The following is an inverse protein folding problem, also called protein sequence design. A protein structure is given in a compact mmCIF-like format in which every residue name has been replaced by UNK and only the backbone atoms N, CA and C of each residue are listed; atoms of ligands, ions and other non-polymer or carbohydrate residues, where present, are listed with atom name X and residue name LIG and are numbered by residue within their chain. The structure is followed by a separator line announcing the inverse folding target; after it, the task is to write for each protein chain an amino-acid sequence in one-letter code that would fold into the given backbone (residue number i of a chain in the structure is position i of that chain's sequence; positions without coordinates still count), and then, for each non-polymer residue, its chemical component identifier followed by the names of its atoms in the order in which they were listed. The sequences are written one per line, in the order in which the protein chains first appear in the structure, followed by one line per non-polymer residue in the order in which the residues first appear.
data_IF_537097122158
#
_entry.id   IF_537097122158
#
_cell.length_a   1.000
_cell.length_b   1.000
_cell.length_c   1.000
_cell.angle_alpha   90.00
_cell.angle_beta   90.00
_cell.angle_gamma   90.00
#
_symmetry.space_group_name_H-M   'P 1'
#
loop_
_entity.id
_entity.type
_entity.pdbx_description
1 polymer ?
#
# COMPACT_ATOMS: atom_id res chain seq x y z
N UNK A 1 20.07 -14.91 15.62
CA UNK A 1 20.46 -15.26 14.88
C UNK A 1 19.45 -14.12 13.97
N UNK A 2 20.15 -13.04 13.31
CA UNK A 2 19.40 -12.20 12.72
C UNK A 2 18.81 -11.83 11.16
N UNK A 3 17.35 -12.35 11.44
CA UNK A 3 16.49 -12.33 10.45
C UNK A 3 15.17 -11.53 11.03
N UNK A 4 15.01 -10.04 9.58
CA UNK A 4 14.09 -9.31 10.48
C UNK A 4 12.78 -9.88 9.72
N UNK A 5 12.45 -11.07 8.99
CA UNK A 5 11.29 -11.44 8.39
C UNK A 5 11.32 -12.87 8.33
N UNK A 6 9.64 -13.41 8.01
CA UNK A 6 9.74 -14.75 7.12
C UNK A 6 8.81 -14.60 5.95
N UNK A 7 9.41 -15.34 5.09
CA UNK A 7 8.49 -15.91 4.07
C UNK A 7 8.14 -17.47 4.01
N UNK A 8 6.25 -17.58 4.11
CA UNK A 8 5.77 -18.68 4.48
C UNK A 8 5.28 -19.37 2.94
N UNK A 9 6.04 -19.57 1.94
CA UNK A 9 5.57 -20.21 0.43
C UNK A 9 5.45 -21.33 0.89
N UNK A 10 4.61 -21.93 -0.48
CA UNK A 10 4.35 -23.23 -0.67
C UNK A 10 2.96 -23.98 0.33
N UNK A 11 2.83 -22.75 1.33
CA UNK A 11 1.89 -23.33 2.53
C UNK A 11 0.90 -23.87 2.24
N UNK A 12 -0.21 -24.13 1.31
CA UNK A 12 -1.39 -24.53 0.70
C UNK A 12 -1.29 -25.61 1.51
N UNK A 13 -0.80 -26.90 1.61
CA UNK A 13 0.58 -27.15 1.04
C UNK A 13 0.48 -27.03 -0.17
N UNK A 14 1.19 -26.89 -1.19
CA UNK A 14 1.88 -26.92 -2.59
C UNK A 14 2.84 -28.66 -2.43
N UNK A 15 1.90 -29.67 -2.84
CA UNK A 15 3.02 -30.90 -3.24
C UNK A 15 3.17 -31.25 -4.62
N UNK A 16 4.42 -31.15 -5.53
CA UNK A 16 5.19 -30.99 -6.58
C UNK A 16 5.58 -32.78 -6.49
N UNK A 17 4.71 -33.45 -6.99
CA UNK A 17 5.43 -34.89 -7.12
C UNK A 17 5.62 -35.16 -8.66
N UNK A 18 6.82 -35.38 -8.80
CA UNK A 18 7.26 -35.72 -10.27
C UNK A 18 7.42 -37.03 -10.68
N UNK A 19 7.24 -38.03 -9.87
CA UNK A 19 7.30 -39.42 -10.22
C UNK A 19 5.61 -39.86 -10.17
N UNK A 20 4.63 -39.00 -10.10
CA UNK A 20 3.30 -38.98 -10.22
C UNK A 20 2.74 -38.82 -11.18
N UNK A 21 2.61 -39.17 -12.67
CA UNK A 21 1.41 -38.77 -13.25
C UNK A 21 0.59 -37.47 -13.33
N UNK A 22 1.13 -36.67 -14.48
CA UNK A 22 0.16 -35.47 -14.16
C UNK A 22 -1.66 -35.59 -13.50
N UNK A 23 -2.29 -36.17 -14.52
CA UNK A 23 -3.65 -36.39 -14.17
C UNK A 23 -4.05 -36.73 -13.01
N UNK A 24 -2.77 -37.64 -12.36
CA UNK A 24 -3.25 -37.93 -10.83
C UNK A 24 -2.64 -37.57 -9.82
N UNK A 25 -1.86 -35.83 -10.03
CA UNK A 25 -1.48 -34.92 -9.01
C UNK A 25 -2.33 -34.43 -8.43
N UNK A 26 -2.66 -34.26 -7.23
CA UNK A 26 -3.69 -33.35 -6.75
C UNK A 26 -3.08 -31.77 -6.04
N UNK A 27 -1.74 -31.65 -6.25
CA UNK A 27 -1.40 -30.52 -6.25
C UNK A 27 -1.42 -29.99 -4.66
N UNK A 28 -1.79 -30.88 -3.96
CA UNK A 28 -1.70 -30.71 -2.42
C UNK A 28 -0.77 -32.32 -1.68
N UNK A 29 -1.77 -31.97 -0.17
CA UNK A 29 -0.97 -33.09 0.66
C UNK A 29 -2.18 -34.06 0.77
N UNK A 30 -1.89 -35.38 0.48
CA UNK A 30 -3.11 -36.50 0.52
C UNK A 30 -3.86 -35.76 1.61
N UNK A 31 -4.90 -36.13 1.62
CA UNK A 31 -6.68 -35.44 2.12
C UNK A 31 -6.80 -36.96 3.67
N UNK A 32 -6.12 -37.82 3.23
CA UNK A 32 -6.09 -38.86 4.44
C UNK A 32 -4.45 -38.87 5.21
N UNK A 33 -4.12 -37.88 5.23
CA UNK A 33 -2.49 -37.79 5.62
C UNK A 33 -2.72 -36.97 7.25
N UNK A 34 -2.40 -37.69 8.34
CA UNK A 34 -2.30 -37.44 9.60
C UNK A 34 -1.77 -36.28 10.48
N UNK A 35 -2.56 -35.33 10.68
CA UNK A 35 -2.25 -34.18 11.49
C UNK A 35 -2.26 -34.88 13.26
N UNK A 36 -1.16 -34.25 14.01
CA UNK A 36 -1.23 -34.84 15.38
C UNK A 36 -2.52 -34.18 16.31
N UNK A 37 -2.71 -32.81 15.92
CA UNK A 37 -3.26 -31.75 16.38
C UNK A 37 -2.08 -31.07 17.76
N UNK A 38 -2.70 -30.14 17.91
CA UNK A 38 -1.83 -29.74 19.17
C UNK A 38 -2.73 -28.48 19.63
N UNK A 39 -2.36 -27.83 21.15
CA UNK A 39 -2.96 -26.81 21.57
C UNK A 39 -4.19 -27.38 22.16
N UNK A 40 -5.66 -26.60 21.46
CA UNK A 40 -6.33 -26.79 21.56
C UNK A 40 -7.09 -27.44 20.56
N UNK A 41 -6.39 -27.74 19.43
CA UNK A 41 -6.59 -28.60 17.73
C UNK A 41 -6.66 -29.96 17.79
N UNK A 42 -7.90 -30.97 17.69
CA UNK A 42 -7.98 -31.97 17.18
C UNK A 42 -6.75 -32.61 16.79
N UNK A 43 -6.24 -34.03 17.01
CA UNK A 43 -5.68 -34.67 16.46
C UNK A 43 -7.21 -35.26 14.37
N UNK A 44 -6.35 -34.91 13.70
CA UNK A 44 -7.48 -35.45 12.90
C UNK A 44 -6.54 -35.89 11.32
N UNK A 45 -7.43 -35.90 10.20
CA UNK A 45 -6.71 -35.69 8.30
C UNK A 45 -6.35 -34.43 7.93
N UNK A 46 -5.73 -34.45 6.99
CA UNK A 46 -5.49 -33.03 6.17
C UNK A 46 -6.87 -32.59 5.65
N UNK A 47 -7.80 -33.59 5.16
CA UNK A 47 -9.32 -33.03 4.91
C UNK A 47 -9.97 -32.15 6.16
N UNK A 48 -9.44 -31.96 7.10
CA UNK A 48 -10.15 -31.12 8.05
C UNK A 48 -9.32 -30.00 8.30
N UNK A 49 -7.56 -30.10 8.44
CA UNK A 49 -7.21 -28.68 7.88
C UNK A 49 -6.77 -28.43 7.07
N UNK A 50 -6.87 -28.38 6.31
CA UNK A 50 -7.00 -28.13 4.17
C UNK A 50 -6.41 -26.48 4.26
N UNK A 51 -8.10 -25.91 4.48
CA UNK A 51 -8.19 -24.49 4.08
C UNK A 51 -7.32 -23.46 5.36
N UNK A 52 -6.98 -24.33 6.66
CA UNK A 52 -7.13 -23.61 7.85
C UNK A 52 -5.02 -23.99 7.87
N UNK A 53 -4.43 -24.70 7.34
CA UNK A 53 -3.09 -25.24 7.25
C UNK A 53 -2.11 -23.69 7.02
N UNK A 54 -2.02 -23.10 6.03
CA UNK A 54 -1.38 -22.02 5.92
C UNK A 54 -1.74 -21.00 7.01
N UNK A 55 -2.57 -20.55 7.41
CA UNK A 55 -3.29 -19.92 8.32
C UNK A 55 -2.32 -20.17 10.00
N UNK A 56 -2.73 -21.54 10.37
CA UNK A 56 -1.76 -22.24 11.25
C UNK A 56 -0.41 -22.07 11.66
N UNK A 57 0.38 -22.53 10.16
CA UNK A 57 2.19 -21.85 9.69
C UNK A 57 2.25 -20.82 9.97
N UNK A 58 1.13 -19.82 9.79
CA UNK A 58 1.57 -18.33 9.75
C UNK A 58 1.61 -17.98 11.26
N UNK A 59 1.01 -18.16 11.82
CA UNK A 59 0.14 -17.90 13.22
C UNK A 59 1.81 -18.60 14.31
N UNK A 60 2.02 -19.93 13.43
CA UNK A 60 3.26 -20.33 14.34
C UNK A 60 4.57 -19.73 14.08
N UNK A 61 4.96 -19.25 12.71
CA UNK A 61 5.88 -18.48 12.76
C UNK A 61 5.90 -17.10 13.40
N UNK A 62 5.12 -16.37 13.34
CA UNK A 62 4.61 -14.95 14.04
C UNK A 62 4.75 -15.78 15.53
N UNK A 63 4.08 -16.55 16.07
CA UNK A 63 4.53 -16.82 17.99
C UNK A 63 5.87 -17.35 17.86
N UNK A 64 6.83 -17.78 16.89
CA UNK A 64 7.86 -18.55 17.02
C UNK A 64 9.27 -17.31 17.04
N UNK A 65 8.71 -16.01 16.17
CA UNK A 65 9.36 -15.13 15.98
C UNK A 65 8.94 -13.65 17.32
N UNK A 66 8.01 -13.99 17.90
CA UNK A 66 7.95 -12.77 19.33
C UNK A 66 8.07 -13.71 20.62
N UNK A 67 8.49 -14.86 20.49
CA UNK A 67 9.24 -15.46 21.73
C UNK A 67 10.66 -15.32 21.46
N UNK A 68 11.19 -15.16 20.08
CA UNK A 68 13.02 -14.98 19.77
C UNK A 68 13.21 -13.78 20.31
N UNK A 69 12.10 -12.88 19.32
CA UNK A 69 12.48 -11.24 19.37
C UNK A 69 11.16 -10.15 20.36
N UNK A 70 10.87 -9.94 21.31
CA UNK A 70 9.55 -9.72 21.22
C UNK A 70 9.69 -8.35 21.56
N UNK A 71 10.83 -7.85 21.55
CA UNK A 71 10.41 -6.33 21.45
C UNK A 71 10.40 -5.60 19.98
N UNK A 72 10.45 -6.41 18.85
CA UNK A 72 10.26 -6.21 17.30
C UNK A 72 8.83 -6.77 17.00
N UNK A 73 8.46 -5.68 15.89
CA UNK A 73 7.24 -6.19 15.10
C UNK A 73 7.74 -7.37 14.32
N UNK A 74 7.03 -8.80 13.89
CA UNK A 74 7.71 -9.82 12.99
C UNK A 74 7.32 -9.11 11.69
N UNK A 75 7.41 -9.25 11.01
CA UNK A 75 7.31 -9.23 9.26
C UNK A 75 7.15 -10.38 8.60
N UNK A 76 5.87 -10.72 8.15
CA UNK A 76 5.77 -12.04 7.61
C UNK A 76 5.35 -11.93 6.47
N UNK A 77 5.39 -12.79 5.44
CA UNK A 77 5.37 -13.15 4.27
C UNK A 77 4.02 -14.06 3.59
N UNK A 78 3.07 -14.14 3.38
CA UNK A 78 2.47 -15.95 3.08
C UNK A 78 1.59 -15.92 1.77
N UNK A 79 1.81 -17.30 0.90
CA UNK A 79 1.06 -17.21 0.15
C UNK A 79 -0.48 -17.75 -0.10
N UNK A 80 -0.44 -18.93 0.74
CA UNK A 80 -1.65 -19.29 1.45
C UNK A 80 -1.96 -18.78 2.85
N UNK A 81 -3.62 -18.09 2.83
CA UNK A 81 -3.79 -18.33 4.16
C UNK A 81 -5.54 -18.42 4.36
N UNK A 82 -6.15 -18.57 5.61
CA UNK A 82 -7.60 -18.64 5.92
C UNK A 82 -7.94 -16.96 6.24
N UNK A 83 -9.48 -16.45 6.45
CA UNK A 83 -9.78 -15.50 7.06
C UNK A 83 -9.01 -15.39 8.70
N UNK A 84 -8.36 -14.19 8.95
CA UNK A 84 -8.15 -13.90 10.23
C UNK A 84 -6.69 -14.45 10.10
N UNK A 85 -5.55 -14.68 9.20
CA UNK A 85 -4.06 -14.61 8.81
C UNK A 85 -3.59 -13.37 8.83
N UNK A 86 -4.47 -12.25 8.22
CA UNK A 86 -3.68 -10.90 8.34
C UNK A 86 -3.62 -9.84 9.59
N UNK A 87 -3.89 -10.87 10.53
CA UNK A 87 -3.56 -10.55 11.57
C UNK A 87 -1.93 -10.40 11.95
N UNK A 88 -1.63 -11.39 11.19
CA UNK A 88 0.18 -11.98 11.39
C UNK A 88 1.01 -11.44 9.92
N UNK A 89 0.40 -11.56 8.91
CA UNK A 89 1.15 -11.95 7.59
C UNK A 89 0.88 -10.65 6.61
N UNK A 90 1.67 -10.03 5.50
CA UNK A 90 1.28 -9.95 4.44
C UNK A 90 0.97 -10.73 3.66
N UNK A 91 0.07 -10.82 2.39
CA UNK A 91 0.03 -11.82 1.38
C UNK A 91 0.52 -11.32 0.24
N UNK A 92 0.60 -11.94 -1.00
CA UNK A 92 0.59 -11.52 -2.10
C UNK A 92 -0.05 -12.39 -3.56
N UNK A 93 -0.48 -12.09 -4.58
CA UNK A 93 -1.74 -12.89 -5.33
C UNK A 93 -0.90 -13.96 -6.22
N UNK A 94 0.27 -14.86 -5.57
CA UNK A 94 0.96 -15.70 -6.69
C UNK A 94 1.74 -15.31 -7.21
N UNK A 95 1.76 -16.85 -7.79
CA UNK A 95 2.75 -16.57 -9.03
C UNK A 95 2.32 -16.25 -10.18
N UNK A 96 2.07 -15.23 -10.76
CA UNK A 96 1.48 -14.52 -11.40
C UNK A 96 2.63 -14.44 -13.12
N UNK A 97 2.13 -14.52 -13.94
CA UNK A 97 2.44 -14.26 -15.72
C UNK A 97 2.92 -12.83 -15.52
N UNK A 98 4.19 -13.00 -15.94
CA UNK A 98 4.97 -11.49 -16.49
C UNK A 98 3.91 -11.39 -18.21
N UNK A 99 2.85 -11.06 -18.14
CA UNK A 99 2.16 -10.81 -19.17
C UNK A 99 1.07 -9.45 -19.35
N UNK A 100 0.36 -8.85 -20.08
CA UNK A 100 -0.74 -7.66 -19.40
C UNK A 100 -2.06 -7.90 -19.09
N UNK A 101 -2.22 -9.25 -19.23
CA UNK A 101 -3.63 -9.68 -18.49
C UNK A 101 -3.15 -10.08 -17.25
N UNK A 102 -2.32 -10.72 -16.73
CA UNK A 102 -1.90 -10.59 -15.46
C UNK A 102 -1.29 -9.49 -14.93
N UNK A 103 -1.11 -8.22 -15.44
CA UNK A 103 -0.60 -6.70 -15.39
C UNK A 103 -2.29 -6.36 -14.86
N UNK A 104 -3.33 -6.01 -15.85
CA UNK A 104 -4.36 -5.37 -15.60
C UNK A 104 -5.36 -6.26 -14.41
N UNK A 105 -4.73 -7.88 -14.03
CA UNK A 105 -5.93 -8.45 -12.80
C UNK A 105 -5.33 -7.89 -11.68
N UNK A 106 -3.96 -7.63 -11.43
CA UNK A 106 -3.46 -7.17 -10.59
C UNK A 106 -4.17 -6.06 -9.49
N UNK A 107 -5.08 -5.55 -10.56
CA UNK A 107 -5.92 -4.34 -9.73
C UNK A 107 -6.91 -4.60 -9.18
N UNK A 108 -7.72 -5.52 -9.67
CA UNK A 108 -9.14 -6.34 -9.29
C UNK A 108 -8.89 -7.42 -8.06
N UNK A 109 -7.55 -8.05 -8.01
CA UNK A 109 -7.29 -8.84 -7.28
C UNK A 109 -6.73 -8.66 -5.81
N UNK A 110 -5.94 -7.08 -5.82
CA UNK A 110 -5.69 -6.46 -4.55
C UNK A 110 -6.72 -5.87 -4.20
N UNK A 111 -7.72 -5.48 -4.91
CA UNK A 111 -8.83 -5.20 -4.04
C UNK A 111 -9.75 -6.24 -3.46
N UNK A 112 -9.86 -7.13 -4.27
CA UNK A 112 -10.74 -8.00 -3.44
C UNK A 112 -10.55 -8.78 -2.35
N UNK A 113 -8.74 -8.83 -2.29
CA UNK A 113 -8.15 -9.19 -0.92
C UNK A 113 -8.18 -8.02 -0.19
N UNK A 114 -8.24 -6.99 -0.64
CA UNK A 114 -8.39 -6.08 0.53
C UNK A 114 -9.75 -5.68 1.35
N UNK A 115 -10.43 -6.15 0.65
CA UNK A 115 -12.46 -6.04 0.99
C UNK A 115 -12.44 -7.59 1.24
N UNK A 116 -11.65 -8.62 1.51
CA UNK A 116 -11.64 -10.07 2.27
C UNK A 116 -11.07 -9.98 3.76
N UNK A 117 -10.51 -8.47 3.78
CA UNK A 117 -9.59 -7.98 5.19
C UNK A 117 -7.62 -8.24 5.18
N UNK A 118 -7.41 -8.35 4.07
CA UNK A 118 -5.68 -8.54 3.59
C UNK A 118 -5.59 -7.21 2.92
N UNK A 119 -5.59 -6.05 4.05
CA UNK A 119 -5.54 -5.22 3.83
C UNK A 119 -3.34 -4.68 3.19
N UNK A 120 -2.74 -5.64 3.34
CA UNK A 120 -1.51 -6.02 3.40
C UNK A 120 -1.19 -6.74 1.98
N UNK A 121 -1.40 -6.31 1.00
CA UNK A 121 -1.14 -7.36 -0.41
C UNK A 121 -1.00 -6.42 -1.60
N UNK A 122 -0.16 -7.48 -2.64
CA UNK A 122 0.05 -7.29 -3.81
C UNK A 122 0.45 -7.94 -4.96
N UNK A 123 0.49 -7.72 -5.71
CA UNK A 123 1.24 -8.94 -6.79
C UNK A 123 3.16 -8.65 -6.73
N UNK A 124 3.14 -9.80 -7.77
CA UNK A 124 4.62 -9.70 -7.71
C UNK A 124 5.17 -8.50 -9.26
N UNK A 125 5.19 -7.43 -8.89
CA UNK A 125 5.20 -6.60 -9.92
C UNK A 125 6.42 -7.12 -11.17
N UNK A 126 5.99 -6.93 -12.32
CA UNK A 126 6.80 -7.79 -13.48
C UNK A 126 6.39 -9.01 -14.03
N UNK A 127 5.73 -9.27 -13.13
CA UNK A 127 5.30 -10.92 -13.12
C UNK A 127 6.09 -11.94 -12.64
N UNK A 128 6.40 -13.20 -12.01
CA UNK A 128 6.78 -13.98 -11.27
C UNK A 128 7.40 -15.02 -12.74
N UNK A 129 6.13 -15.32 -13.36
CA UNK A 129 6.55 -16.19 -14.45
C UNK A 129 6.90 -15.88 -15.84
N UNK A 130 8.07 -16.06 -16.57
CA UNK A 130 8.48 -15.78 -17.89
C UNK A 130 9.44 -14.51 -17.62
N UNK A 131 9.59 -14.04 -18.72
CA UNK A 131 10.66 -12.67 -18.89
C UNK A 131 9.13 -11.91 -19.35
N UNK A 132 9.93 -10.90 -18.53
CA UNK A 132 8.75 -9.23 -18.89
C UNK A 132 10.06 -8.61 -20.22
N UNK A 133 9.23 -7.74 -20.74
CA UNK A 133 10.14 -6.78 -21.54
C UNK A 133 10.05 -5.36 -20.64
N UNK A 134 10.24 -4.08 -21.44
CA UNK A 134 10.73 -3.09 -20.61
C UNK A 134 9.62 -2.37 -20.58
N UNK A 135 9.11 -2.56 -21.90
CA UNK A 135 7.10 -2.05 -21.44
C UNK A 135 6.08 -2.04 -20.53
N UNK A 136 6.27 -3.81 -20.09
CA UNK A 136 5.12 -4.04 -18.98
C UNK A 136 5.73 -4.15 -18.12
N UNK A 137 7.36 -4.15 -17.54
CA UNK A 137 8.00 -3.29 -16.39
C UNK A 137 7.80 -2.08 -15.87
N UNK A 138 7.59 -1.26 -16.94
CA UNK A 138 7.42 0.13 -16.61
C UNK A 138 5.84 0.38 -16.68
N UNK A 139 5.14 -0.03 -17.05
CA UNK A 139 3.75 -0.08 -16.86
C UNK A 139 3.18 -0.49 -15.47
N UNK A 140 4.22 -1.92 -15.01
CA UNK A 140 3.46 -2.32 -14.28
C UNK A 140 3.94 -1.66 -12.69
N UNK A 141 5.39 -1.29 -13.07
CA UNK A 141 6.01 -0.73 -11.66
C UNK A 141 5.48 1.22 -11.40
N UNK A 142 4.86 1.77 -12.85
CA UNK A 142 4.52 3.14 -12.88
C UNK A 142 2.89 2.80 -12.18
N UNK A 143 2.56 1.77 -11.58
CA UNK A 143 1.03 2.08 -10.85
C UNK A 143 1.45 1.09 -9.23
N UNK A 144 2.75 0.03 -9.71
CA UNK A 144 2.76 -0.59 -8.74
C UNK A 144 3.31 -0.46 -7.23
N UNK A 145 3.85 0.91 -7.55
CA UNK A 145 4.16 1.31 -6.26
C UNK A 145 3.80 2.42 -5.50
N UNK A 146 1.93 2.23 -5.77
CA UNK A 146 0.98 2.63 -5.10
C UNK A 146 0.17 1.61 -4.29
N UNK A 147 0.55 0.11 -4.74
CA UNK A 147 0.08 -0.98 -4.06
C UNK A 147 0.28 -0.83 -2.65
N UNK A 148 -0.49 -1.80 -1.47
CA UNK A 148 -0.07 -1.84 0.33
C UNK A 148 1.12 -2.92 -0.18
N UNK A 149 1.50 -3.41 -0.79
CA UNK A 149 2.72 -4.55 -0.77
C UNK A 149 3.01 -4.28 -2.22
N UNK A 150 4.71 -3.80 -2.53
CA UNK A 150 4.78 -3.57 -3.54
C UNK A 150 6.37 -4.07 -3.60
N UNK A 151 6.67 -4.92 -4.34
CA UNK A 151 7.99 -5.80 -4.55
C UNK A 151 7.94 -6.27 -6.30
N UNK A 152 8.87 -5.99 -7.08
CA UNK A 152 9.82 -6.89 -7.71
C UNK A 152 9.99 -8.14 -7.64
N UNK A 153 9.58 -9.20 -7.87
CA UNK A 153 9.89 -10.73 -7.65
C UNK A 153 9.89 -11.64 -8.82
N UNK A 154 10.86 -12.76 -9.36
CA UNK A 154 10.71 -13.22 -10.39
C UNK A 154 11.37 -14.74 -10.18
N UNK A 155 11.00 -15.67 -10.77
CA UNK A 155 11.95 -17.31 -10.70
C UNK A 155 12.60 -17.22 -11.18
N UNK A 156 13.52 -18.19 -10.94
CA UNK A 156 14.99 -18.73 -11.59
C UNK A 156 14.11 -18.93 -13.01
N UNK A 157 15.20 -18.77 -13.80
CA UNK A 157 15.32 -18.80 -15.74
C UNK A 157 14.97 -17.58 -16.08
N UNK A 158 14.52 -16.58 -15.69
CA UNK A 158 13.29 -15.45 -16.16
C UNK A 158 14.62 -14.35 -16.24
N UNK A 159 14.28 -13.21 -16.58
CA UNK A 159 15.58 -11.93 -16.77
C UNK A 159 15.51 -11.24 -15.61
N UNK A 160 16.38 -10.73 -15.36
CA UNK A 160 16.32 -9.59 -14.29
C UNK A 160 15.52 -8.87 -14.29
N UNK A 161 14.93 -8.03 -12.87
CA UNK A 161 13.74 -7.36 -13.10
C UNK A 161 14.30 -6.24 -12.56
N UNK A 162 14.97 -6.33 -11.70
CA UNK A 162 15.45 -4.55 -11.07
C UNK A 162 15.66 -3.70 -11.75
N UNK A 163 14.96 -2.26 -11.39
CA UNK A 163 14.97 -1.45 -11.52
C UNK A 163 15.81 -0.37 -12.75
N UNK A 164 17.32 -0.96 -12.85
CA UNK A 164 18.08 -0.56 -13.57
C UNK A 164 18.77 -2.14 -15.71
N UNK A 165 17.83 -2.45 -15.15
CA UNK A 165 18.13 -3.99 -15.85
C UNK A 165 17.47 -4.02 -17.48
N UNK A 166 16.29 -2.76 -17.67
CA UNK A 166 16.25 -2.30 -18.57
C UNK A 166 16.48 -1.37 -19.56
N UNK A 167 17.59 -1.06 -19.18
CA UNK A 167 18.39 0.26 -19.60
C UNK A 167 18.15 2.00 -19.29
N UNK A 168 18.62 2.71 -19.34
CA UNK A 168 18.50 4.14 -18.84
C UNK A 168 17.24 4.62 -18.96
N UNK A 169 16.63 4.70 -20.23
CA UNK A 169 15.80 5.34 -19.71
C UNK A 169 14.29 4.87 -18.80
N UNK A 170 14.30 3.28 -19.11
CA UNK A 170 13.38 2.43 -17.94
C UNK A 170 13.87 2.87 -16.41
N UNK A 171 15.51 2.87 -16.28
CA UNK A 171 16.11 2.99 -15.52
C UNK A 171 15.32 4.36 -14.22
N UNK A 172 15.19 5.42 -15.26
CA UNK A 172 14.43 6.57 -15.32
C UNK A 172 13.04 7.02 -14.89
N UNK A 173 12.35 6.18 -15.18
CA UNK A 173 11.11 5.43 -15.22
C UNK A 173 10.93 5.18 -13.87
N UNK A 174 11.44 4.15 -13.67
CA UNK A 174 11.34 3.42 -12.24
C UNK A 174 11.73 4.43 -11.03
N UNK A 175 12.95 4.81 -11.51
CA UNK A 175 13.47 6.00 -10.11
C UNK A 175 12.29 7.18 -9.61
N UNK A 176 11.42 7.40 -10.40
CA UNK A 176 10.23 8.47 -10.60
C UNK A 176 9.47 7.81 -9.57
N UNK A 177 8.75 6.39 -10.16
CA UNK A 177 8.14 5.68 -9.96
C UNK A 177 8.68 5.07 -8.15
N UNK A 178 9.68 4.68 -7.89
CA UNK A 178 9.99 4.62 -6.86
C UNK A 178 10.28 5.84 -5.68
N UNK A 179 10.94 7.17 -6.51
CA UNK A 179 10.41 8.26 -5.13
C UNK A 179 9.20 8.70 -5.00
N UNK A 180 8.12 8.72 -6.07
CA UNK A 180 7.16 8.93 -5.71
C UNK A 180 6.32 7.58 -4.46
N UNK A 181 6.77 6.93 -4.27
CA UNK A 181 5.94 5.95 -3.31
C UNK A 181 6.78 6.56 -2.06
N UNK A 182 7.69 6.71 -1.96
CA UNK A 182 8.91 7.34 -0.62
C UNK A 182 8.54 8.43 -0.19
N UNK A 183 7.88 9.46 -0.99
CA UNK A 183 7.00 10.61 -0.70
C UNK A 183 5.60 10.34 -0.07
N UNK A 184 4.93 9.07 -0.51
CA UNK A 184 3.89 8.75 0.00
C UNK A 184 4.46 7.62 1.18
N UNK A 185 5.36 7.51 2.10
CA UNK A 185 5.03 6.42 2.61
C UNK A 185 4.91 7.07 4.03
N UNK A 186 4.41 8.42 4.68
CA UNK A 186 3.79 8.68 5.61
C UNK A 186 2.24 8.58 5.42
N UNK A 187 1.99 8.72 4.55
CA UNK A 187 0.48 8.48 4.01
C UNK A 187 -0.15 7.13 3.70
N UNK A 188 1.21 6.34 3.36
CA UNK A 188 0.94 4.77 3.54
C UNK A 188 0.88 4.53 4.97
N UNK A 189 1.64 4.80 5.79
CA UNK A 189 1.92 4.48 7.37
C UNK A 189 0.47 4.94 8.00
N UNK A 190 0.11 5.82 7.89
CA UNK A 190 -1.64 6.48 8.37
C UNK A 190 -2.36 5.67 7.74
N UNK A 191 -2.24 5.27 6.50
CA UNK A 191 -3.63 4.18 6.40
C UNK A 191 -3.48 3.22 6.58
N UNK A 192 -2.33 2.37 7.20
CA UNK A 192 -2.02 0.91 7.60
C UNK A 192 -2.79 1.22 8.92
N UNK A 193 -2.37 2.51 9.40
CA UNK A 193 -2.77 2.38 10.83
C UNK A 193 -4.17 2.61 10.89
N UNK A 194 -4.94 3.31 9.98
CA UNK A 194 -6.69 3.41 10.05
C UNK A 194 -7.24 1.79 9.85
N UNK A 195 -6.40 1.10 8.82
CA UNK A 195 -6.90 -0.13 8.52
C UNK A 195 -6.78 -1.12 9.52
N UNK A 196 -5.74 -0.98 10.57
CA UNK A 196 -5.89 -1.45 11.66
C UNK A 196 -6.88 -1.18 13.43
N UNK A 197 -7.02 0.03 12.68
CA UNK A 197 -8.03 0.37 14.00
C UNK A 197 -9.78 0.15 13.16
N UNK A 198 -10.15 0.06 12.19
CA UNK A 198 -11.49 0.12 11.45
C UNK A 198 -11.49 -1.35 10.38
N UNK A 199 -10.48 -1.97 9.86
CA UNK A 199 -10.57 -2.76 9.15
C UNK A 199 -10.83 -2.49 7.75
N UNK A 200 -10.64 -1.12 7.59
CA UNK A 200 -10.58 -0.86 5.75
C UNK A 200 -9.55 -0.96 5.19
N UNK A 201 -9.78 -1.17 3.81
CA UNK A 201 -7.91 -1.72 3.39
C UNK A 201 -7.21 -0.20 2.66
N UNK A 202 -6.28 -0.53 2.45
CA UNK A 202 -5.33 0.00 1.94
C UNK A 202 -6.02 0.91 0.68
N UNK A 203 -6.02 -0.22 0.03
CA UNK A 203 -6.13 -0.19 -1.28
C UNK A 203 -7.83 -0.28 -1.54
N UNK A 204 -8.52 0.59 -1.99
CA UNK A 204 -9.78 1.11 -2.18
C UNK A 204 -10.57 0.57 -3.56
N UNK A 205 -12.05 -0.04 -3.81
CA UNK A 205 -12.79 0.09 -5.07
C UNK A 205 -13.04 1.54 -5.35
N UNK A 206 -13.28 1.83 -6.53
CA UNK A 206 -13.53 3.33 -7.05
C UNK A 206 -14.87 3.78 -5.89
N UNK A 207 -15.74 2.66 -6.03
CA UNK A 207 -17.15 2.81 -5.47
C UNK A 207 -17.75 3.26 -4.45
N UNK A 208 -16.08 3.26 -3.24
CA UNK A 208 -16.21 3.52 -2.12
C UNK A 208 -16.52 5.49 -2.13
N UNK A 209 -16.33 6.44 -3.32
CA UNK A 209 -15.90 7.31 -3.69
C UNK A 209 -17.75 7.82 -3.17
N UNK A 210 -18.47 6.90 -3.94
CA UNK A 210 -19.90 7.50 -4.12
C UNK A 210 -20.15 6.07 -3.92
N UNK A 211 -20.88 5.21 -3.10
CA UNK A 211 -21.32 3.69 -2.92
C UNK A 211 -23.04 3.82 -3.40
N UNK A 212 -23.48 5.08 -4.10
CA UNK A 212 -24.76 5.25 -4.35
C UNK A 212 -24.47 5.27 -6.14
N UNK A 213 -23.38 5.60 -6.34
CA UNK A 213 -23.16 5.75 -7.77
C UNK A 213 -23.30 4.39 -8.83
N UNK A 214 -23.82 3.89 -9.22
CA UNK A 214 -23.71 2.40 -10.14
C UNK A 214 -23.05 2.09 -10.78
N UNK A 215 -22.45 3.20 -11.63
CA UNK A 215 -21.51 3.52 -12.75
C UNK A 215 -20.07 3.12 -11.95
N UNK A 216 -19.72 3.29 -10.99
CA UNK A 216 -18.73 2.98 -10.52
C UNK A 216 -18.38 1.48 -9.81
N UNK A 217 -19.28 0.81 -10.11
CA UNK A 217 -19.46 -0.85 -9.30
C UNK A 217 -18.34 -1.67 -10.26
N UNK A 218 -18.70 -1.06 -11.41
CA UNK A 218 -17.73 -2.20 -12.63
C UNK A 218 -16.33 -2.27 -12.92
N UNK A 219 -15.65 -0.45 -12.49
CA UNK A 219 -14.54 0.29 -12.24
C UNK A 219 -13.20 -1.20 -11.88
N UNK A 220 -12.71 -1.48 -12.33
CA UNK A 220 -11.52 -2.64 -12.26
C UNK A 220 -10.32 -1.94 -12.86
N UNK A 221 -10.08 -0.78 -13.24
CA UNK A 221 -8.92 -0.06 -14.10
C UNK A 221 -8.44 0.42 -12.53
N UNK A 222 -8.71 1.65 -12.22
CA UNK A 222 -8.55 2.86 -11.88
C UNK A 222 -9.07 2.17 -9.83
N UNK A 223 -8.07 2.86 -8.84
CA UNK A 223 -8.73 2.30 -7.27
C UNK A 223 -8.37 3.39 -6.93
N UNK A 224 -8.89 3.76 -5.54
CA UNK A 224 -8.31 4.51 -4.52
C UNK A 224 -6.94 3.93 -3.44
N UNK A 225 -6.68 4.75 -3.19
CA UNK A 225 -5.31 4.75 -2.01
C UNK A 225 -6.23 5.72 -0.92
N UNK A 226 -6.40 4.39 0.25
CA UNK A 226 -7.28 5.62 1.32
C UNK A 226 -8.48 6.37 0.24
N UNK A 227 -9.18 7.07 1.26
CA UNK A 227 -10.59 7.53 0.60
C UNK A 227 -9.87 8.80 -0.21
N UNK A 228 -8.75 9.62 -0.27
CA UNK A 228 -8.73 10.43 -0.41
C UNK A 228 -7.70 10.57 -1.74
N UNK A 229 -7.21 9.65 -2.45
CA UNK A 229 -6.01 9.60 -3.73
C UNK A 229 -6.50 8.84 -4.13
N UNK A 230 -6.94 9.34 -5.94
CA UNK A 230 -7.47 8.24 -6.87
C UNK A 230 -6.31 8.53 -7.83
N UNK A 231 -5.73 6.86 -7.78
CA UNK A 231 -4.66 6.26 -9.09
C UNK A 231 -5.27 6.14 -10.36
N UNK A 232 -5.15 6.33 -11.40
CA UNK A 232 -5.29 5.95 -12.80
C UNK A 232 -3.96 5.34 -13.36
N UNK A 233 -3.87 4.01 -13.20
CA UNK A 233 -3.00 3.05 -13.78
C UNK A 233 -2.76 4.06 -15.24
N UNK A 234 -1.31 3.98 -16.14
CA UNK A 234 -1.13 4.41 -17.94
C UNK A 234 -1.37 3.43 -18.53
N UNK A 235 -2.08 2.13 -17.89
CA UNK A 235 -2.57 1.26 -19.48
C UNK A 235 -4.34 1.37 -18.82
N UNK A 236 -4.72 1.94 -18.19
CA UNK A 236 -6.24 2.44 -18.19
C UNK A 236 -6.78 3.06 -19.00
N UNK A 237 -8.28 2.21 -19.75
CA UNK A 237 -8.50 2.47 -20.58
C UNK A 237 -9.89 3.00 -20.43
N UNK A 238 -10.16 4.47 -20.37
CA UNK A 238 -11.47 4.56 -20.56
C UNK A 238 -12.12 4.59 -18.63
N UNK A 239 -11.66 4.94 -17.92
CA UNK A 239 -12.04 4.36 -16.40
C UNK A 239 -12.99 5.00 -15.68
N UNK A 240 -14.21 4.49 -15.28
CA UNK A 240 -15.08 5.29 -14.64
C UNK A 240 -14.81 5.84 -13.87
N UNK A 241 -14.46 7.36 -13.76
CA UNK A 241 -14.44 8.16 -12.13
C UNK A 241 -15.49 8.52 -12.00
N UNK A 242 -15.42 8.57 -10.49
CA UNK A 242 -16.33 9.36 -9.52
C UNK A 242 -16.37 10.78 -9.64
N UNK A 243 -17.98 10.96 -9.92
CA UNK A 243 -17.92 12.50 -9.52
C UNK A 243 -17.39 13.16 -7.88
N UNK A 244 -17.34 14.75 -8.49
CA UNK A 244 -17.12 15.66 -7.13
C UNK A 244 -15.99 16.03 -7.66
N UNK A 245 -15.13 17.30 -6.73
CA UNK A 245 -14.00 17.68 -7.04
C UNK A 245 -12.70 16.52 -6.82
N UNK A 246 -12.08 16.55 -7.77
CA UNK A 246 -10.87 15.88 -7.82
C UNK A 246 -9.75 16.99 -8.84
N UNK A 247 -8.75 17.07 -8.12
CA UNK A 247 -7.38 17.75 -8.68
C UNK A 247 -6.34 16.96 -8.84
N UNK A 248 -5.33 17.46 -10.16
CA UNK A 248 -4.06 16.48 -9.85
C UNK A 248 -3.41 16.98 -9.30
N UNK A 249 -2.90 15.46 -8.58
CA UNK A 249 -1.63 15.56 -7.38
C UNK A 249 -0.48 15.06 -8.16
N UNK A 250 0.46 15.78 -8.21
CA UNK A 250 2.31 15.78 -8.56
C UNK A 250 2.91 15.44 -7.37
N UNK A 251 3.55 13.92 -7.31
CA UNK A 251 4.90 13.97 -6.42
C UNK A 251 6.28 14.56 -6.66
N UNK A 252 6.08 14.23 -7.82
CA UNK A 252 7.86 14.30 -8.28
C UNK A 252 7.75 15.31 -9.62
N UNK A 253 8.92 15.91 -9.76
CA UNK A 253 9.08 16.65 -11.23
C UNK A 253 9.15 16.17 -12.21
N UNK A 254 8.35 16.18 -13.50
CA UNK A 254 8.77 15.22 -14.49
C UNK A 254 7.69 14.08 -14.63
N UNK A 255 6.84 14.02 -13.61
CA UNK A 255 6.40 12.65 -13.53
C UNK A 255 5.20 12.43 -14.94
N UNK A 256 4.41 13.92 -14.84
CA UNK A 256 3.36 13.69 -16.47
C UNK A 256 4.10 13.55 -17.76
N UNK A 257 5.19 14.10 -17.87
CA UNK A 257 6.09 13.22 -18.93
C UNK A 257 5.92 12.07 -19.12
N UNK A 258 6.23 11.31 -18.04
CA UNK A 258 6.34 9.85 -18.74
C UNK A 258 5.12 8.97 -18.61
N UNK A 259 4.97 8.42 -19.74
CA UNK A 259 3.69 7.70 -20.15
C UNK A 259 3.76 6.63 -19.51
N UNK A 260 4.97 6.22 -18.43
CA UNK A 260 3.95 4.70 -18.15
C UNK A 260 3.86 5.19 -16.49
N UNK A 261 4.02 6.33 -15.69
CA UNK A 261 3.36 6.67 -14.48
C UNK A 261 2.03 6.77 -14.53
N UNK A 262 1.44 6.24 -13.30
CA UNK A 262 -0.29 6.70 -13.18
C UNK A 262 -0.34 8.09 -12.52
N UNK A 263 -1.54 8.42 -12.95
CA UNK A 263 -2.12 9.41 -12.79
C UNK A 263 -2.84 9.83 -11.44
N UNK A 264 -2.72 10.75 -10.62
CA UNK A 264 -2.66 10.61 -9.38
C UNK A 264 -4.38 11.92 -9.05
N UNK A 265 -4.90 11.99 -8.43
CA UNK A 265 -5.99 12.79 -8.32
C UNK A 265 -6.20 12.64 -6.96
N UNK A 266 -6.28 14.34 -6.11
CA UNK A 266 -6.24 14.34 -4.60
C UNK A 266 -8.06 15.01 -4.15
N UNK A 267 -8.90 13.99 -3.76
CA UNK A 267 -10.04 14.28 -3.51
C UNK A 267 -10.24 15.69 -3.23
N UNK A 268 -11.40 16.52 -3.51
CA UNK A 268 -12.22 17.91 -2.71
C UNK A 268 -12.29 17.23 -1.27
N UNK A 269 -11.75 18.26 -0.33
CA UNK A 269 -12.06 18.23 1.07
C UNK A 269 -10.91 17.38 2.15
N UNK A 270 -9.86 16.71 1.32
CA UNK A 270 -8.79 15.87 1.80
C UNK A 270 -7.77 16.41 1.96
N UNK A 271 -6.74 16.46 2.70
CA UNK A 271 -5.32 16.64 2.93
C UNK A 271 -4.53 15.52 2.92
N UNK A 272 -3.51 15.41 2.24
CA UNK A 272 -2.75 14.43 1.91
C UNK A 272 -1.18 14.89 2.57
N UNK A 273 -0.40 14.32 3.57
CA UNK A 273 0.84 14.07 4.15
C UNK A 273 1.10 13.46 3.53
N UNK A 274 2.61 13.96 3.04
CA UNK A 274 3.86 13.80 2.18
C UNK A 274 5.48 14.14 2.73
N UNK A 275 6.25 13.28 2.63
CA UNK A 275 7.52 13.42 2.85
C UNK A 275 8.44 14.09 2.15
N UNK A 276 9.60 13.97 2.25
CA UNK A 276 10.68 14.18 1.16
C UNK A 276 11.06 12.65 0.73
N UNK A 277 11.52 12.87 -0.75
CA UNK A 277 12.17 11.61 -0.91
C UNK A 277 13.52 11.05 0.31
N UNK A 278 13.67 9.94 0.22
CA UNK A 278 15.11 9.88 1.35
C UNK A 278 15.16 7.84 0.88
N UNK A 279 16.59 7.80 0.94
CA UNK A 279 17.11 6.04 0.84
C UNK A 279 17.15 5.03 1.61
N UNK A 280 16.69 5.15 2.77
CA UNK A 280 15.95 4.34 3.82
C UNK A 280 15.07 5.26 5.06
N UNK A 281 14.02 4.43 5.37
CA UNK A 281 13.29 4.77 6.72
C UNK A 281 13.64 4.96 7.54
N UNK A 282 15.15 4.90 8.28
CA UNK A 282 15.86 5.42 9.40
C UNK A 282 15.72 7.07 9.07
N UNK A 283 16.07 7.62 7.91
CA UNK A 283 16.20 8.85 7.97
C UNK A 283 15.02 9.81 7.93
N UNK A 284 15.63 10.66 8.58
CA UNK A 284 13.84 12.06 8.82
C UNK A 284 13.19 12.41 7.29
N UNK A 285 12.12 11.87 7.11
CA UNK A 285 11.02 11.87 5.99
C UNK A 285 10.28 13.68 6.04
N UNK A 286 10.17 13.55 7.06
CA UNK A 286 9.34 15.09 7.31
C UNK A 286 10.13 16.43 7.69
N UNK A 287 11.02 16.66 6.74
CA UNK A 287 12.05 17.75 6.50
C UNK A 287 12.00 18.20 5.54
N UNK A 288 10.94 18.67 4.51
CA UNK A 288 10.14 19.60 5.20
C UNK A 288 9.20 18.16 5.35
N UNK A 289 7.59 18.20 6.29
CA UNK A 289 6.57 18.10 6.02
C UNK A 289 5.71 18.97 4.88
N UNK A 290 5.07 18.33 3.89
CA UNK A 290 4.64 18.83 2.84
C UNK A 290 2.97 18.57 2.89
N UNK A 291 2.04 19.21 3.22
CA UNK A 291 0.58 18.75 2.91
C UNK A 291 0.07 19.18 1.39
N UNK A 292 -0.48 18.40 0.84
CA UNK A 292 -1.09 18.40 -0.47
C UNK A 292 -2.83 18.84 0.28
N UNK A 293 -3.25 19.86 -0.44
CA UNK A 293 -4.51 20.42 0.00
C UNK A 293 -5.47 20.31 -1.17
N UNK A 294 -6.70 19.76 -1.30
CA UNK A 294 -7.63 20.40 -2.58
C UNK A 294 -9.29 20.35 -1.29
N UNK A 295 -9.37 21.41 -1.15
CA UNK A 295 -10.95 22.02 -0.79
C UNK A 295 -12.17 21.66 -1.52
N UNK A 296 -13.17 21.31 -0.21
CA UNK A 296 -14.05 20.63 -0.73
C UNK A 296 -15.21 22.23 -1.04
N UNK A 297 -16.46 21.57 -1.63
CA UNK A 297 -17.15 22.48 -2.52
C UNK A 297 -17.36 24.29 -1.31
N UNK A 298 -17.17 24.04 0.37
CA UNK A 298 -17.61 24.50 1.60
C UNK A 298 -16.36 25.15 1.93
N UNK A 299 -15.43 24.62 0.89
CA UNK A 299 -13.95 25.78 1.04
C UNK A 299 -13.20 25.34 2.27
N UNK A 300 -12.81 23.61 2.52
CA UNK A 300 -12.80 23.44 3.59
C UNK A 300 -12.07 21.93 2.85
N UNK A 301 -11.18 21.51 3.95
CA UNK A 301 -10.44 20.54 3.97
C UNK A 301 -9.84 19.55 5.12
N UNK A 302 -9.82 18.63 5.38
CA UNK A 302 -8.72 18.19 6.49
C UNK A 302 -7.85 16.56 6.26
N UNK A 303 -7.13 16.41 6.98
CA UNK A 303 -6.48 15.16 7.23
C UNK A 303 -5.78 14.77 8.61
N UNK A 304 -4.58 13.16 8.19
CA UNK A 304 -4.29 12.95 9.37
C UNK A 304 -3.04 12.51 8.82
N UNK A 305 -2.31 12.79 9.98
CA UNK A 305 -0.43 11.75 9.70
C UNK A 305 -0.39 11.05 11.29
N UNK A 306 -0.36 9.62 10.98
CA UNK A 306 -0.05 8.96 11.97
C UNK A 306 1.36 8.35 11.88
N UNK A 307 2.35 8.67 13.26
CA UNK A 307 3.66 8.42 13.22
C UNK A 307 4.13 7.82 14.41
N UNK A 308 4.40 7.13 14.56
CA UNK A 308 4.87 6.20 15.86
C UNK A 308 6.75 5.78 15.75
N UNK A 309 7.26 5.25 16.21
CA UNK A 309 8.74 4.43 16.71
C UNK A 309 8.87 3.77 15.08
N UNK A 310 8.22 3.32 13.96
CA UNK A 310 8.05 2.54 13.09
C UNK A 310 8.95 0.58 13.21
N UNK A 311 9.12 0.49 14.90
CA UNK A 311 9.18 -0.90 15.67
C UNK A 311 8.90 -0.65 16.88
N UNK A 312 8.22 -2.15 17.43
CA UNK A 312 8.27 -2.35 18.68
C UNK A 312 6.67 -2.00 18.94
N UNK A 313 6.18 -1.96 20.21
CA UNK A 313 5.04 -2.34 20.61
C UNK A 313 4.65 -0.60 21.86
N UNK A 314 5.56 -0.48 21.89
CA UNK A 314 5.60 1.20 22.21
C UNK A 314 3.66 2.37 22.22
N UNK A 315 3.43 1.97 20.77
CA UNK A 315 2.39 2.72 20.55
C UNK A 315 1.20 2.20 21.13
N UNK A 316 1.26 0.81 21.99
CA UNK A 316 0.13 0.84 22.36
C UNK A 316 -0.20 0.91 23.68
N UNK A 317 1.07 1.72 24.37
CA UNK A 317 1.18 2.65 25.34
C UNK A 317 0.76 4.15 25.67
N UNK A 318 0.49 4.45 24.04
CA UNK A 318 0.49 5.56 23.98
C UNK A 318 1.84 6.52 23.15
N UNK A 319 2.71 5.86 22.74
CA UNK A 319 4.18 6.32 22.17
C UNK A 319 3.68 6.47 20.89
N UNK A 320 3.20 6.74 19.86
CA UNK A 320 2.69 7.58 18.58
C UNK A 320 2.22 8.57 18.67
N UNK A 321 2.00 9.71 17.72
CA UNK A 321 1.38 10.95 17.23
C UNK A 321 0.46 11.10 16.17
N UNK A 322 -0.91 11.19 16.74
CA UNK A 322 -1.64 11.54 14.91
C UNK A 322 -2.06 12.90 15.61
N UNK A 323 -1.63 13.10 14.13
CA UNK A 323 -1.81 14.51 13.85
C UNK A 323 -2.97 14.82 12.71
N UNK A 324 -4.34 15.46 13.42
CA UNK A 324 -5.51 15.99 12.68
C UNK A 324 -4.87 17.55 11.64
N UNK A 325 -5.16 17.52 10.34
CA UNK A 325 -4.81 19.22 9.72
C UNK A 325 -6.22 19.32 9.71
N UNK A 326 -6.29 20.55 9.20
CA UNK A 326 -7.52 21.28 8.77
C UNK A 326 -7.06 22.54 7.75
N UNK A 327 -7.69 22.45 6.81
CA UNK A 327 -7.92 23.32 5.67
C UNK A 327 -9.21 24.44 5.79
N UNK A 328 -8.99 25.89 5.78
CA UNK A 328 -10.22 26.58 5.37
C UNK A 328 -9.72 27.53 5.01
N UNK A 329 -11.05 28.04 3.83
CA UNK A 329 -10.77 29.20 2.91
C UNK A 329 -11.75 30.52 3.83
N UNK A 330 -11.77 31.42 3.62
CA UNK A 330 -11.66 33.13 3.69
C UNK A 330 -11.54 33.67 3.18
N UNK A 331 -12.34 34.34 2.23
CA UNK A 331 -12.13 35.17 1.30
C UNK A 331 -11.35 34.87 0.15
N UNK A 332 -10.08 35.72 0.25
CA UNK A 332 -8.90 35.18 -0.98
C UNK A 332 -8.08 34.65 -0.06
N UNK A 333 -8.36 33.92 0.88
CA UNK A 333 -6.87 32.87 1.81
C UNK A 333 -7.79 31.78 2.35
N UNK A 334 -6.19 30.67 2.45
CA UNK A 334 -6.83 29.43 2.50
C UNK A 334 -5.87 29.16 3.82
N UNK A 335 -6.02 29.12 4.92
CA UNK A 335 -5.44 28.16 6.08
C UNK A 335 -5.22 27.22 6.62
N UNK A 336 -4.00 26.77 6.21
CA UNK A 336 -4.00 25.25 7.00
C UNK A 336 -3.10 25.54 8.16
N UNK A 337 -3.86 24.49 8.99
CA UNK A 337 -3.45 24.22 10.89
C UNK A 337 -3.64 23.12 11.28
N UNK A 338 -2.50 22.58 12.29
CA UNK A 338 -2.76 21.26 12.94
C UNK A 338 -4.09 21.45 14.06
N UNK A 339 -4.92 21.08 13.77
CA UNK A 339 -6.12 21.00 14.26
C UNK A 339 -6.35 20.47 15.67
N UNK A 340 -5.32 19.52 15.76
CA UNK A 340 -5.55 18.31 16.96
C UNK A 340 -3.95 17.56 17.01
N UNK A 341 -3.66 16.66 18.25
CA UNK A 341 -2.51 15.94 18.62
C UNK A 341 -3.10 15.06 19.07
N UNK A 342 -3.31 14.18 18.87
CA UNK A 342 -3.16 12.92 20.00
C UNK A 342 -1.98 12.34 20.11
N UNK A 343 -1.86 11.16 21.09
CA UNK A 343 -0.76 10.36 21.48
C UNK A 343 0.63 11.16 21.92
N UNK A 344 1.64 10.70 23.15
CA UNK A 344 2.58 10.99 23.92
C UNK A 344 4.00 11.40 22.80
N UNK A 345 3.88 10.15 21.89
CA UNK A 345 5.44 11.06 21.01
C UNK A 345 5.60 12.64 20.35
N UNK A 346 6.50 13.08 20.15
CA UNK A 346 6.47 14.39 20.28
C UNK A 346 7.35 14.20 18.60
N UNK A 347 6.85 13.85 17.44
CA UNK A 347 7.02 14.49 16.12
C UNK A 347 7.18 15.62 15.61
N UNK A 348 6.71 16.60 16.86
CA UNK A 348 6.78 18.08 16.12
C UNK A 348 8.22 18.36 15.97
N UNK A 349 8.83 18.12 16.90
CA UNK A 349 10.26 17.83 16.84
C UNK A 349 10.64 17.91 15.66
N UNK A 350 10.60 16.86 15.01
CA UNK A 350 11.25 16.17 13.93
C UNK A 350 10.54 17.50 12.58
N UNK A 351 9.69 17.67 12.94
CA UNK A 351 9.34 18.74 11.72
C UNK A 351 9.41 20.28 11.91
N UNK A 352 10.41 20.68 11.09
CA UNK A 352 11.16 22.21 11.75
C UNK A 352 10.54 22.86 10.55
N UNK A 353 9.89 22.54 9.34
CA UNK A 353 9.21 23.10 8.28
C UNK A 353 7.61 22.74 8.16
N UNK A 354 7.11 23.32 7.54
CA UNK A 354 5.40 22.80 7.13
C UNK A 354 5.60 23.03 5.43
N UNK A 355 5.40 22.88 3.89
CA UNK A 355 5.05 23.30 3.25
C UNK A 355 3.54 22.43 2.87
N UNK A 356 2.99 23.50 2.10
CA UNK A 356 1.28 23.69 1.64
C UNK A 356 1.10 23.14 0.19
N UNK A 357 0.82 22.71 -0.43
CA UNK A 357 0.77 22.45 -1.95
C UNK A 357 -1.17 22.54 -2.03
N UNK A 358 -1.72 23.77 -2.14
CA UNK A 358 -3.13 23.74 -2.56
C UNK A 358 -3.68 23.53 -4.08
N UNK A 359 -4.16 22.40 -4.18
CA UNK A 359 -4.61 22.40 -5.73
C UNK A 359 -5.92 22.64 -5.86
N UNK A 360 -6.30 23.83 -6.73
CA UNK A 360 -7.58 24.43 -6.89
C UNK A 360 -7.88 24.77 -8.26
N UNK A 361 -8.42 24.25 -9.28
CA UNK A 361 -9.31 24.80 -10.08
C UNK A 361 -7.79 24.92 -11.56
N UNK A 362 -7.38 23.01 -11.34
CA UNK A 362 -6.22 23.18 -12.43
C UNK A 362 -4.99 23.52 -11.84
N UNK A 363 -4.66 24.91 -10.82
CA UNK A 363 -3.63 25.50 -10.44
C UNK A 363 -3.06 24.96 -8.84
N UNK A 364 -1.78 25.08 -8.54
CA UNK A 364 -1.08 24.73 -7.43
C UNK A 364 -0.36 26.25 -7.04
N UNK A 365 -1.28 26.40 -5.70
CA UNK A 365 -1.04 27.40 -4.84
C UNK A 365 0.30 26.81 -3.52
N UNK A 366 1.52 27.52 -3.63
CA UNK A 366 2.86 27.31 -2.84
C UNK A 366 2.50 28.12 -1.34
N UNK A 367 2.88 27.52 -0.33
CA UNK A 367 2.87 27.95 0.90
C UNK A 367 4.12 27.52 1.58
N UNK A 368 4.74 28.09 2.49
CA UNK A 368 5.63 27.64 3.94
C UNK A 368 5.14 27.77 5.20
N UNK A 369 5.39 26.68 6.23
CA UNK A 369 5.23 27.76 7.63
C UNK A 369 5.77 26.83 8.45
N UNK A 370 5.70 26.80 9.74
CA UNK A 370 5.63 26.13 10.69
C UNK A 370 4.42 25.30 11.21
N UNK A 371 4.55 23.96 11.56
CA UNK A 371 3.62 23.76 12.50
C UNK A 371 2.73 24.36 13.18
N UNK A 372 3.52 25.10 14.37
CA UNK A 372 2.59 26.02 15.36
C UNK A 372 2.16 27.19 14.47
N UNK A 373 2.11 27.57 13.53
CA UNK A 373 1.70 28.83 13.11
C UNK A 373 0.75 28.40 12.03
N UNK A 374 0.60 27.70 11.28
CA UNK A 374 0.17 27.26 10.11
C UNK A 374 0.62 27.51 9.09
N UNK A 375 0.35 27.66 7.90
CA UNK A 375 0.43 28.29 6.51
C UNK A 375 -0.74 28.90 5.61
N UNK A 376 -0.08 30.12 5.42
CA UNK A 376 -1.21 31.43 4.78
C UNK A 376 -1.24 31.28 3.72
N UNK A 377 -2.07 30.98 2.20
CA UNK A 377 -1.88 30.75 0.89
C UNK A 377 -2.71 31.90 0.71
N UNK A 378 -2.26 32.73 -0.32
CA UNK A 378 -3.27 33.86 -0.75
C UNK A 378 -3.74 33.26 -1.92
N UNK A 379 -5.11 33.56 -2.46
CA UNK A 379 -5.37 33.14 -3.71
C UNK A 379 -5.36 34.39 -4.86
#
# INVERSE_FOLDING_TARGET
MGIDGVWNDMNEPAVTDDDIPEENRIGTMPYDTPHRGGGNLPAGSHLLYHNAYGRLMVEASYEGIMKVNPEKRPFLLTRAGLLGYQRYAATWTGDNWAGWDHLKLSVPMSITLGLSGQAFNGPDIGGFLNNTDADLWAHWLGFGVFLPFARGHACAGTNDKEPWAFGEAIENTSRIALERRYRLLPYFYTLFYEAHKTGVPVMEPVFFADPKDLRLRSEQQAFLLGDNVLVIPAFAENPVLPYGIWENMTLIDGEYSDKYQAKLKIKGGSIVPVGKVIQSTTENSFEPLTLFVCLDENGKAHGQLYWDAGDGWNFQCGDYSLMTFSAEKKNNQVKVSLASKEGKRKIEKEIKALNVELMMNGKVYKGSGSLKKGVTINL
#
